data_IF_542635354238
#
_entry.id   IF_542635354238
#
_cell.length_a   1.000
_cell.length_b   1.000
_cell.length_c   1.000
_cell.angle_alpha   90.00
_cell.angle_beta   90.00
_cell.angle_gamma   90.00
#
_symmetry.space_group_name_H-M   'P 1'
#
loop_
_entity.id
_entity.type
_entity.pdbx_description
1 polymer ?
#
# COMPACT_ATOMS: atom_id res chain seq x y z
N UNK A 1 3.99 42.13 -14.81
CA UNK A 1 4.47 41.01 -15.56
C UNK A 1 4.04 39.62 -14.11
N UNK A 2 3.03 39.27 -14.17
CA UNK A 2 3.22 38.45 -12.80
C UNK A 2 3.67 36.90 -13.49
N UNK A 3 4.32 36.34 -12.47
CA UNK A 3 5.56 35.84 -12.49
C UNK A 3 4.45 33.92 -12.24
N UNK A 4 4.02 33.72 -13.54
CA UNK A 4 3.08 32.60 -13.40
C UNK A 4 4.43 30.84 -12.88
N UNK A 5 5.01 31.09 -11.87
CA UNK A 5 5.07 29.93 -11.38
C UNK A 5 4.35 29.24 -11.27
N UNK A 6 3.75 28.18 -11.99
CA UNK A 6 3.07 26.63 -11.87
C UNK A 6 3.40 26.76 -10.06
N UNK A 7 2.52 26.44 -9.12
CA UNK A 7 2.18 25.74 -8.19
C UNK A 7 2.83 24.66 -8.26
N UNK A 8 4.56 24.63 -7.44
CA UNK A 8 5.59 23.63 -7.11
C UNK A 8 4.94 22.42 -7.44
N UNK A 9 5.12 21.11 -8.09
CA UNK A 9 4.46 19.86 -8.33
C UNK A 9 4.88 19.72 -6.62
N UNK A 10 4.42 19.33 -5.86
CA UNK A 10 4.17 19.16 -4.16
C UNK A 10 4.62 17.96 -4.30
N UNK A 11 5.52 17.19 -4.48
CA UNK A 11 6.23 16.31 -4.42
C UNK A 11 6.19 15.92 -3.15
N UNK A 12 5.17 14.85 -2.91
CA UNK A 12 4.71 14.48 -1.73
C UNK A 12 6.01 13.11 -1.37
N UNK A 13 6.57 13.68 -0.53
CA UNK A 13 8.31 12.89 -0.18
C UNK A 13 7.51 11.47 0.95
N UNK A 14 6.59 12.04 1.63
CA UNK A 14 5.75 10.53 1.84
C UNK A 14 4.39 9.81 1.56
N UNK A 15 4.04 9.00 1.49
CA UNK A 15 2.86 8.52 1.18
C UNK A 15 2.32 7.40 2.64
N UNK A 16 0.84 7.77 2.82
CA UNK A 16 0.94 6.97 4.01
C UNK A 16 0.17 5.57 3.81
N UNK A 17 0.35 4.53 3.89
CA UNK A 17 0.83 2.96 3.73
C UNK A 17 0.66 1.70 4.69
N UNK A 18 0.00 0.54 4.38
CA UNK A 18 -0.61 -0.46 5.14
C UNK A 18 0.97 -1.04 5.17
N UNK A 19 1.55 -1.02 6.35
CA UNK A 19 2.71 -1.16 6.73
C UNK A 19 2.83 -3.25 6.69
N UNK A 20 3.60 -4.17 5.95
CA UNK A 20 4.00 -5.33 5.52
C UNK A 20 3.77 -6.14 7.05
N UNK A 21 3.56 -7.15 6.81
CA UNK A 21 2.94 -7.86 8.37
C UNK A 21 1.08 -7.61 9.17
N UNK A 22 0.97 -6.54 8.24
CA UNK A 22 -0.27 -6.31 8.81
C UNK A 22 -1.18 -6.61 7.74
N UNK A 23 -2.96 -6.38 7.54
CA UNK A 23 -3.38 -6.37 6.44
C UNK A 23 -4.36 -5.23 6.16
N UNK A 24 -5.11 -5.06 4.86
CA UNK A 24 -6.03 -4.51 4.33
C UNK A 24 -7.63 -5.00 3.57
N UNK A 25 -8.36 -4.32 3.83
CA UNK A 25 -9.45 -4.48 2.74
C UNK A 25 -9.22 -4.00 0.98
N UNK A 26 -9.42 -5.14 0.63
CA UNK A 26 -9.12 -4.75 -1.09
C UNK A 26 -10.54 -4.18 -1.21
N UNK A 27 -10.96 -3.41 -1.86
CA UNK A 27 -11.65 -2.61 -2.28
C UNK A 27 -12.64 -3.05 -3.63
N UNK A 28 -11.92 -3.24 -4.57
CA UNK A 28 -11.68 -3.61 -5.62
C UNK A 28 -12.11 -5.42 -5.68
N UNK A 29 -11.83 -5.95 -5.09
CA UNK A 29 -11.72 -7.51 -4.62
C UNK A 29 -12.83 -7.66 -4.07
N UNK A 30 -14.13 -6.74 -3.91
CA UNK A 30 -15.59 -7.91 -3.05
C UNK A 30 -14.79 -7.60 -1.56
N UNK A 31 -14.77 -6.32 -1.06
CA UNK A 31 -13.69 -6.00 0.44
C UNK A 31 -13.13 -7.04 1.12
N UNK A 32 -12.23 -8.08 -0.01
CA UNK A 32 -11.86 -9.24 0.50
C UNK A 32 -9.99 -8.81 1.59
N UNK A 33 -10.45 -9.17 2.46
CA UNK A 33 -8.73 -9.55 3.07
C UNK A 33 -7.93 -9.80 2.18
N UNK A 34 -6.25 -8.69 2.51
CA UNK A 34 -5.26 -8.60 1.91
C UNK A 34 -4.47 -8.78 2.92
N UNK A 35 -3.20 -9.88 2.88
CA UNK A 35 -1.82 -9.69 3.79
C UNK A 35 -1.11 -9.04 3.06
N UNK A 36 -0.76 -7.79 3.84
CA UNK A 36 0.20 -6.97 2.90
C UNK A 36 1.68 -7.99 3.17
N UNK A 37 2.52 -8.11 2.10
CA UNK A 37 3.93 -9.03 2.58
C UNK A 37 4.84 -7.66 2.22
N UNK A 38 4.89 -6.78 1.45
CA UNK A 38 5.88 -5.79 1.09
C UNK A 38 4.99 -4.50 0.63
N UNK A 39 5.49 -3.20 0.75
CA UNK A 39 5.37 -1.96 -0.27
C UNK A 39 6.24 -1.67 -0.87
N UNK A 40 6.18 -1.73 -2.30
CA UNK A 40 7.16 -1.15 -2.87
C UNK A 40 7.12 -0.55 -4.35
N UNK A 41 7.92 0.51 -4.87
CA UNK A 41 7.02 1.57 -6.01
C UNK A 41 7.49 0.45 -7.59
N UNK A 42 6.66 0.19 -8.18
CA UNK A 42 6.59 -0.78 -9.76
C UNK A 42 6.36 0.43 -10.26
N UNK A 43 7.72 0.17 -11.10
CA UNK A 43 7.98 0.75 -12.12
C UNK A 43 7.07 1.26 -13.65
N UNK A 44 6.48 0.03 -13.63
CA UNK A 44 5.14 -0.15 -14.84
C UNK A 44 4.04 0.23 -14.63
N UNK A 45 3.31 0.66 -13.29
CA UNK A 45 2.47 1.55 -13.24
C UNK A 45 2.69 2.55 -12.43
N UNK A 46 3.99 2.85 -12.74
CA UNK A 46 4.38 4.53 -11.80
C UNK A 46 3.99 5.32 -10.73
N UNK A 47 4.03 3.77 -9.68
CA UNK A 47 2.66 4.07 -8.35
C UNK A 47 3.22 3.42 -7.04
N UNK A 48 2.92 3.36 -6.18
CA UNK A 48 3.40 2.42 -5.12
C UNK A 48 2.56 1.28 -5.25
N UNK A 49 2.60 0.13 -4.89
CA UNK A 49 2.35 -1.09 -4.68
C UNK A 49 2.26 -1.84 -3.94
N UNK A 50 1.29 -2.67 -3.03
CA UNK A 50 1.58 -3.67 -2.39
C UNK A 50 1.66 -5.04 -2.71
N UNK A 51 3.04 -5.84 -2.47
CA UNK A 51 2.91 -7.27 -2.79
C UNK A 51 2.22 -8.08 -1.63
N UNK A 52 1.42 -8.88 -1.83
CA UNK A 52 0.43 -9.83 -1.21
C UNK A 52 0.15 -10.99 -1.35
N UNK A 53 -1.48 -11.06 -0.37
CA UNK A 53 -2.14 -12.31 -0.77
C UNK A 53 -3.15 -12.11 -0.11
N UNK A 54 -4.45 -12.51 -0.44
CA UNK A 54 -6.00 -12.53 -0.34
C UNK A 54 -5.60 -13.80 0.07
N UNK A 55 -6.81 -13.68 1.99
CA UNK A 55 -7.02 -14.17 2.74
C UNK A 55 -7.82 -15.53 2.14
N UNK A 56 -8.51 -15.45 1.59
CA UNK A 56 -9.55 -16.34 1.02
C UNK A 56 -8.32 -17.61 -0.02
N UNK A 57 -7.39 -17.35 -0.41
CA UNK A 57 -6.22 -17.95 -1.37
C UNK A 57 -5.40 -18.75 0.03
N UNK A 58 -5.67 -18.10 1.17
CA UNK A 58 -4.66 -19.30 2.40
C UNK A 58 -5.44 -20.68 2.83
N UNK A 59 -6.79 -20.21 3.05
CA UNK A 59 -7.94 -21.21 3.74
C UNK A 59 -8.19 -22.08 2.54
N UNK A 60 -8.11 -22.26 1.72
CA UNK A 60 -8.12 -23.51 0.47
C UNK A 60 -7.31 -24.65 0.30
N UNK A 61 -7.39 -25.66 1.20
CA UNK A 61 -6.35 -26.28 1.04
C UNK A 61 -5.92 -27.11 -0.05
N UNK A 62 -4.94 -27.47 -0.85
CA UNK A 62 -4.78 -27.94 -2.06
C UNK A 62 -4.34 -26.85 -3.43
N UNK A 63 -4.34 -25.44 -2.68
CA UNK A 63 -4.81 -24.34 -3.44
C UNK A 63 -2.97 -23.82 -3.44
N UNK A 64 -2.20 -23.73 -4.26
CA UNK A 64 -1.08 -22.75 -4.24
C UNK A 64 -1.58 -21.44 -4.09
N UNK A 65 -0.74 -20.99 -3.07
CA UNK A 65 -0.68 -19.18 -2.53
C UNK A 65 -0.42 -18.16 -3.33
N UNK A 66 -1.32 -18.04 -4.09
CA UNK A 66 -0.74 -16.47 -5.16
C UNK A 66 -0.52 -15.69 -4.95
N UNK A 67 0.61 -15.02 -4.91
CA UNK A 67 1.26 -13.63 -4.70
C UNK A 67 0.40 -12.61 -5.85
N UNK A 68 -0.18 -11.65 -5.74
CA UNK A 68 -0.64 -10.75 -6.16
C UNK A 68 0.09 -9.04 -6.03
N UNK A 69 0.30 -8.44 -6.71
CA UNK A 69 0.26 -7.12 -6.59
C UNK A 69 -0.43 -6.26 -7.27
N UNK A 70 -1.10 -5.26 -5.92
CA UNK A 70 -2.00 -4.45 -6.07
C UNK A 70 -1.52 -3.06 -5.72
N UNK A 71 -2.53 -2.27 -6.61
CA UNK A 71 -1.71 -0.26 -6.47
C UNK A 71 -2.19 -0.19 -4.90
N UNK A 72 -1.60 0.50 -4.07
CA UNK A 72 -1.79 0.89 -2.74
C UNK A 72 -3.21 1.31 -2.63
N UNK A 73 -3.87 2.30 -3.09
CA UNK A 73 -5.55 2.72 -3.17
C UNK A 73 -6.61 1.97 -3.45
N UNK A 74 -6.15 0.83 -3.43
CA UNK A 74 -6.97 -0.53 -4.08
C UNK A 74 -7.05 -0.68 -1.97
N UNK A 75 -6.52 -0.61 -1.51
CA UNK A 75 -6.33 -1.36 -0.40
C UNK A 75 -6.98 -0.06 0.71
N UNK A 76 -7.83 -0.09 1.47
CA UNK A 76 -8.54 0.74 2.74
C UNK A 76 -7.83 -0.15 3.72
N UNK A 77 -7.34 0.84 5.18
CA UNK A 77 -7.51 0.17 6.72
C UNK A 77 -8.84 -0.63 7.19
N UNK A 78 -7.99 -1.57 7.74
CA UNK A 78 -9.06 -2.50 9.00
C UNK A 78 -8.85 -1.43 10.33
N UNK A 79 -9.61 -0.95 10.93
CA UNK A 79 -9.77 -0.63 12.03
C UNK A 79 -9.38 -1.72 13.21
N UNK A 80 -8.49 -1.04 13.54
CA UNK A 80 -8.00 -2.65 14.97
C UNK A 80 -7.02 -3.76 14.45
N UNK A 81 -6.83 -3.85 13.13
CA UNK A 81 -6.15 -5.02 12.17
C UNK A 81 -4.91 -4.33 11.33
N UNK A 82 -5.21 -3.20 11.13
CA UNK A 82 -4.18 -2.56 9.63
C UNK A 82 -3.12 -1.64 10.66
N UNK A 83 -1.85 -2.43 10.62
CA UNK A 83 -0.79 -1.16 10.94
C UNK A 83 -0.32 -0.20 10.02
N UNK A 84 0.35 1.20 10.36
CA UNK A 84 0.25 1.91 9.08
C UNK A 84 1.61 2.59 9.54
N UNK A 85 2.17 3.67 8.54
CA UNK A 85 3.36 4.28 8.48
C UNK A 85 3.28 5.03 6.82
N UNK A 86 4.20 5.55 6.84
CA UNK A 86 4.76 6.19 5.61
C UNK A 86 5.88 5.81 4.71
N UNK A 87 5.42 5.63 3.64
CA UNK A 87 6.69 5.13 2.52
C UNK A 87 7.54 6.57 2.18
N UNK A 88 8.77 6.73 2.44
CA UNK A 88 9.71 8.07 1.21
C UNK A 88 9.55 7.57 0.10
N UNK A 89 9.62 8.52 -0.87
CA UNK A 89 9.84 8.30 -2.26
C UNK A 89 10.82 8.21 -2.43
N UNK A 90 12.34 9.32 -1.72
CA UNK A 90 13.17 9.45 -2.08
C UNK A 90 13.69 8.39 -1.88
N UNK A 91 14.09 7.14 -0.68
CA UNK A 91 14.84 6.69 0.06
C UNK A 91 14.20 5.32 -0.09
N UNK A 92 12.55 5.21 -0.43
CA UNK A 92 12.20 4.10 -0.44
C UNK A 92 11.89 2.92 0.92
N UNK A 93 12.40 3.75 1.66
CA UNK A 93 12.03 3.43 3.51
C UNK A 93 10.68 3.40 4.03
N UNK A 94 10.35 2.79 5.21
CA UNK A 94 9.13 2.78 5.51
C UNK A 94 9.08 3.08 7.13
N UNK A 95 8.88 4.20 7.32
CA UNK A 95 8.51 4.50 8.71
C UNK A 95 6.97 4.31 9.47
N UNK A 96 7.11 3.68 10.92
CA UNK A 96 6.00 3.02 11.64
C UNK A 96 4.89 4.53 12.00
N UNK A 97 4.18 4.83 11.62
CA UNK A 97 3.11 5.73 12.31
C UNK A 97 3.41 5.60 13.63
N UNK A 98 4.27 5.81 14.64
CA UNK A 98 3.89 5.96 16.17
C UNK A 98 3.52 6.87 16.66
N UNK A 99 1.93 6.34 16.90
CA UNK A 99 0.98 7.49 17.87
C UNK A 99 1.90 7.48 19.31
N UNK A 100 2.25 8.52 19.36
CA UNK A 100 2.74 8.97 20.57
C UNK A 100 1.80 9.48 21.83
#
# INVERSE_FOLDING_TARGET
>A
MDTGVPPEAVTRKYERVILPGSKGLNITKNNEEFEVEAVFFHPSVSGLSYRGKHISNITKPGKEIVKEIVPIKTLIEIPGESKVGFYNYDTGEIEAETSS
#
